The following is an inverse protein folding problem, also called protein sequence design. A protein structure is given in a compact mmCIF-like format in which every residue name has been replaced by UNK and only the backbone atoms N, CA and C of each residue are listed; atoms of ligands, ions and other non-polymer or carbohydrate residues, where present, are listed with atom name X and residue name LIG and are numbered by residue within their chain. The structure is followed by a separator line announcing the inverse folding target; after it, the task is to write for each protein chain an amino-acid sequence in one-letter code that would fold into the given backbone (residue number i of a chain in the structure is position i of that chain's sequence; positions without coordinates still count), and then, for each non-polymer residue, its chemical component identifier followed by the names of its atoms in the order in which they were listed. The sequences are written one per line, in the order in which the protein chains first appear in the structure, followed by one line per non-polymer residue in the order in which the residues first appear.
data_IF_430860676383
#
_entry.id   IF_430860676383
#
_cell.length_a   1.000
_cell.length_b   1.000
_cell.length_c   1.000
_cell.angle_alpha   90.00
_cell.angle_beta   90.00
_cell.angle_gamma   90.00
#
_symmetry.space_group_name_H-M   'P 1'
#
loop_
_entity.id
_entity.type
_entity.pdbx_description
1 polymer ?
#
# COMPACT_ATOMS: atom_id res chain seq x y z
N UNK A 1 -5.84 -5.69 -25.88
CA UNK A 1 -5.24 -6.16 -24.90
C UNK A 1 -4.80 -5.13 -23.94
N UNK A 2 -4.91 -6.04 -22.55
CA UNK A 2 -5.09 -5.69 -21.30
C UNK A 2 -4.27 -4.71 -20.79
N UNK A 3 -4.36 -3.49 -20.49
CA UNK A 3 -3.31 -2.38 -20.41
C UNK A 3 -2.59 -2.48 -18.79
N UNK A 4 -1.38 -2.92 -18.82
CA UNK A 4 -1.43 -3.12 -16.95
C UNK A 4 -1.23 -1.69 -16.06
N UNK A 5 -1.71 -1.32 -15.53
CA UNK A 5 -1.31 -0.34 -14.64
C UNK A 5 -1.04 -0.25 -13.21
N UNK A 6 0.10 0.66 -12.72
CA UNK A 6 0.75 0.21 -12.00
C UNK A 6 0.90 1.74 -10.88
N UNK A 7 0.92 1.78 -9.54
CA UNK A 7 1.75 3.09 -9.03
C UNK A 7 2.53 2.19 -8.02
N UNK A 8 2.92 3.52 -6.91
CA UNK A 8 3.93 3.50 -5.71
C UNK A 8 3.53 4.22 -5.35
N UNK A 9 3.39 4.04 -3.62
CA UNK A 9 2.92 5.87 -3.02
C UNK A 9 3.96 6.12 -2.35
N UNK A 10 4.51 7.43 -2.36
CA UNK A 10 5.23 7.76 -1.74
C UNK A 10 5.48 9.41 -0.98
N UNK A 11 5.49 9.42 0.24
CA UNK A 11 5.17 10.64 1.20
C UNK A 11 5.96 11.69 0.49
N UNK A 12 5.46 12.82 0.48
CA UNK A 12 6.29 13.79 0.09
C UNK A 12 6.52 14.97 1.34
N UNK A 13 7.53 14.51 2.36
CA UNK A 13 7.79 14.90 3.56
C UNK A 13 7.95 16.29 3.71
N UNK A 14 8.01 16.86 2.80
CA UNK A 14 8.13 18.41 3.17
C UNK A 14 6.77 19.26 2.79
N UNK A 15 5.55 18.59 2.76
CA UNK A 15 4.38 18.61 2.21
C UNK A 15 3.68 17.87 3.40
N UNK A 16 3.67 16.96 4.14
CA UNK A 16 2.89 15.90 4.41
C UNK A 16 1.95 15.39 3.99
N UNK A 17 1.80 14.91 2.47
CA UNK A 17 0.93 14.90 1.53
C UNK A 17 1.87 13.25 0.72
N UNK A 18 0.51 12.64 0.46
CA UNK A 18 0.56 11.59 0.00
C UNK A 18 0.95 11.43 -1.69
N UNK A 19 1.96 11.13 -2.47
CA UNK A 19 1.90 11.03 -3.73
C UNK A 19 1.69 9.47 -4.47
N UNK A 20 0.96 9.72 -5.24
CA UNK A 20 1.02 8.34 -6.37
C UNK A 20 1.71 8.43 -7.74
N UNK A 21 2.60 7.67 -7.58
CA UNK A 21 3.88 7.62 -8.53
C UNK A 21 3.20 6.61 -9.48
N UNK A 22 2.53 6.83 -10.77
CA UNK A 22 1.41 5.94 -11.42
C UNK A 22 2.35 5.83 -13.09
N UNK A 23 1.98 4.15 -13.63
CA UNK A 23 2.41 4.45 -14.88
C UNK A 23 1.69 4.91 -16.38
N UNK A 24 0.58 5.34 -15.86
CA UNK A 24 -0.57 6.18 -16.38
C UNK A 24 -0.78 7.92 -16.03
N UNK A 25 -1.08 8.53 -16.89
CA UNK A 25 -1.29 10.22 -16.81
C UNK A 25 -2.53 10.22 -16.26
N UNK A 26 -2.48 10.49 -15.11
CA UNK A 26 -3.85 11.11 -14.67
C UNK A 26 -4.41 12.59 -14.73
N UNK A 27 -5.11 12.88 -15.91
CA UNK A 27 -5.58 14.07 -16.36
C UNK A 27 -7.27 14.10 -15.03
N UNK A 28 -7.36 13.81 -14.03
CA UNK A 28 -8.50 14.28 -13.25
C UNK A 28 -8.23 15.09 -12.01
N UNK A 29 -6.62 15.32 -12.22
CA UNK A 29 -6.22 15.69 -10.96
C UNK A 29 -6.77 17.76 -11.36
N UNK A 30 -7.67 18.11 -10.83
CA UNK A 30 -8.06 19.68 -10.66
C UNK A 30 -7.49 20.17 -9.51
N UNK A 31 -7.19 19.37 -8.77
CA UNK A 31 -7.03 20.81 -7.38
C UNK A 31 -5.12 21.14 -7.35
N UNK A 32 -5.16 22.58 -7.18
CA UNK A 32 -4.20 22.87 -7.36
C UNK A 32 -3.52 22.63 -5.56
N UNK A 33 -2.33 22.28 -5.74
CA UNK A 33 -0.90 21.79 -4.93
C UNK A 33 -0.02 22.17 -5.56
N UNK A 34 1.19 22.14 -4.64
CA UNK A 34 2.57 22.41 -4.79
C UNK A 34 3.14 20.65 -5.19
N UNK A 35 2.90 20.30 -4.48
CA UNK A 35 3.09 18.65 -4.69
C UNK A 35 2.03 18.33 -6.13
N UNK A 36 0.82 19.01 -6.49
CA UNK A 36 0.17 18.39 -7.55
C UNK A 36 0.62 19.21 -9.34
N UNK A 37 1.19 20.54 -8.93
CA UNK A 37 1.88 21.29 -10.10
C UNK A 37 3.29 20.48 -10.24
N UNK A 38 4.12 20.04 -9.22
CA UNK A 38 5.51 19.86 -9.77
C UNK A 38 5.54 18.27 -10.53
N UNK A 39 3.87 17.38 -9.83
CA UNK A 39 3.95 16.19 -10.33
C UNK A 39 3.22 16.39 -11.94
N UNK A 40 2.45 17.51 -12.21
CA UNK A 40 2.18 17.76 -13.66
C UNK A 40 3.13 17.57 -14.87
N UNK A 41 4.11 18.99 -14.16
CA UNK A 41 5.30 19.22 -14.67
C UNK A 41 6.70 18.61 -15.45
N UNK A 42 6.31 17.58 -14.13
CA UNK A 42 7.37 16.62 -14.46
C UNK A 42 7.24 14.77 -14.12
N UNK A 43 6.33 14.71 -14.13
CA UNK A 43 5.78 13.13 -14.12
C UNK A 43 6.51 12.26 -14.89
N UNK A 44 6.77 12.89 -16.12
CA UNK A 44 7.23 12.15 -17.21
C UNK A 44 8.80 11.38 -17.41
N UNK A 45 9.07 12.31 -16.44
CA UNK A 45 11.14 12.24 -15.96
C UNK A 45 10.88 10.67 -14.88
N UNK A 46 9.79 10.70 -14.06
CA UNK A 46 9.85 9.66 -13.29
C UNK A 46 10.54 8.07 -13.85
N UNK A 47 11.63 7.87 -13.52
CA UNK A 47 11.89 6.33 -13.85
C UNK A 47 11.23 5.42 -12.85
N UNK A 48 11.56 4.03 -13.39
CA UNK A 48 11.12 3.16 -12.41
C UNK A 48 12.00 2.74 -11.11
N UNK A 49 13.41 2.79 -11.70
CA UNK A 49 14.12 3.47 -10.40
C UNK A 49 14.31 4.30 -9.42
N UNK A 50 13.60 5.74 -10.21
CA UNK A 50 13.32 6.86 -9.29
C UNK A 50 12.17 6.56 -7.90
N UNK A 51 11.11 5.72 -8.47
CA UNK A 51 10.10 5.40 -8.06
C UNK A 51 10.17 4.47 -6.85
N UNK A 52 11.17 3.40 -7.31
CA UNK A 52 10.88 2.06 -6.24
C UNK A 52 12.09 3.26 -5.38
N UNK A 53 12.63 3.62 -5.38
CA UNK A 53 13.98 4.46 -4.32
C UNK A 53 12.93 5.35 -3.46
N UNK A 54 11.98 6.32 -4.15
CA UNK A 54 10.95 7.12 -3.73
C UNK A 54 9.91 6.29 -2.73
N UNK A 55 9.28 5.42 -2.97
CA UNK A 55 8.82 4.38 -2.01
C UNK A 55 9.34 3.71 -1.15
N UNK A 56 10.32 3.59 -0.84
CA UNK A 56 11.50 2.70 0.15
C UNK A 56 12.13 3.59 0.46
N UNK A 57 11.82 4.69 0.78
CA UNK A 57 13.09 5.71 1.17
C UNK A 57 13.07 5.46 2.89
N UNK A 58 12.51 4.77 3.62
CA UNK A 58 12.11 4.95 4.99
C UNK A 58 13.35 5.57 5.84
N UNK A 59 12.63 6.62 6.49
CA UNK A 59 14.02 7.29 7.33
C UNK A 59 14.65 6.38 8.34
N UNK A 60 15.66 7.09 8.32
CA UNK A 60 17.23 6.48 8.84
C UNK A 60 17.49 5.16 8.02
N UNK A 61 16.92 4.66 7.30
CA UNK A 61 17.71 3.49 6.47
C UNK A 61 17.83 3.63 5.53
N UNK A 62 17.27 4.85 4.99
CA UNK A 62 17.76 5.12 3.59
C UNK A 62 17.82 6.47 3.42
N UNK A 63 18.48 7.35 2.40
CA UNK A 63 18.48 8.39 2.33
C UNK A 63 17.44 9.14 1.65
N UNK A 64 16.59 10.37 1.48
CA UNK A 64 15.58 10.73 0.98
C UNK A 64 15.74 11.38 -0.90
N UNK A 65 14.44 10.75 -1.10
CA UNK A 65 14.80 11.35 -2.43
C UNK A 65 14.41 12.86 -2.98
N UNK A 66 14.75 13.47 -3.49
CA UNK A 66 14.76 14.79 -3.64
C UNK A 66 14.51 15.12 -5.49
N UNK A 67 13.64 15.48 -5.44
CA UNK A 67 12.82 15.83 -7.15
C UNK A 67 12.12 17.02 -7.39
N UNK A 68 11.69 17.69 -8.12
CA UNK A 68 12.98 16.95 -9.58
C UNK A 68 14.79 17.24 -8.99
N UNK A 69 15.35 16.54 -10.14
CA UNK A 69 16.70 15.98 -9.81
C UNK A 69 17.71 17.68 -9.87
N UNK A 70 17.58 18.38 -10.84
CA UNK A 70 18.26 19.43 -10.73
C UNK A 70 17.58 20.69 -10.48
N UNK A 71 16.43 20.60 -9.89
CA UNK A 71 15.85 21.91 -8.67
C UNK A 71 15.05 21.23 -8.23
N UNK A 72 14.92 20.50 -7.03
CA UNK A 72 14.21 19.82 -6.27
C UNK A 72 13.04 20.69 -5.34
N UNK A 73 11.64 20.13 -5.91
CA UNK A 73 11.07 21.07 -5.21
C UNK A 73 9.60 20.16 -4.09
N UNK A 74 10.18 18.63 -4.43
CA UNK A 74 9.86 17.98 -3.47
C UNK A 74 10.44 16.62 -2.96
N UNK A 75 10.52 16.49 -1.29
CA UNK A 75 11.37 15.45 -0.69
C UNK A 75 10.29 14.48 -0.60
N UNK A 76 10.93 13.26 -1.02
CA UNK A 76 10.05 11.98 -0.92
C UNK A 76 10.96 11.03 0.14
N UNK A 77 9.80 10.28 0.84
CA UNK A 77 10.33 9.33 1.84
C UNK A 77 9.04 8.03 1.72
N UNK A 78 9.57 6.86 2.54
CA UNK A 78 8.61 5.82 2.10
C UNK A 78 7.39 6.12 1.66
N UNK A 79 6.77 5.35 1.15
CA UNK A 79 5.13 5.41 1.07
C UNK A 79 4.41 4.69 2.05
N UNK A 80 5.00 3.89 2.97
CA UNK A 80 4.74 3.21 4.55
C UNK A 80 4.57 4.39 5.77
N UNK A 81 4.90 5.53 5.39
CA UNK A 81 4.41 6.83 6.15
C UNK A 81 3.05 7.17 6.34
N UNK A 82 2.62 7.06 5.22
CA UNK A 82 0.87 7.41 5.33
C UNK A 82 0.51 6.28 4.64
N UNK A 83 0.61 5.17 3.84
CA UNK A 83 0.47 4.38 3.25
C UNK A 83 0.95 2.95 3.15
N UNK A 84 0.88 2.56 4.18
CA UNK A 84 1.77 1.08 4.25
C UNK A 84 0.67 0.04 3.90
N UNK A 85 -0.44 0.28 4.01
CA UNK A 85 -1.50 -0.44 3.84
C UNK A 85 -1.94 0.74 2.27
N UNK A 86 -1.78 0.37 0.97
CA UNK A 86 -2.21 1.56 -0.40
C UNK A 86 -3.95 0.83 -0.58
N UNK A 87 -4.28 -0.01 -0.12
CA UNK A 87 -5.68 -0.62 -0.15
C UNK A 87 -7.26 0.57 -0.89
N UNK A 88 -6.86 2.11 -0.48
CA UNK A 88 -7.89 2.78 -0.78
C UNK A 88 -7.24 4.04 -1.82
N UNK A 89 -5.67 4.20 -1.36
CA UNK A 89 -5.10 4.56 -2.90
C UNK A 89 -5.37 3.30 -4.09
N UNK A 90 -5.63 2.13 -3.95
CA UNK A 90 -5.63 1.33 -5.30
C UNK A 90 -7.07 1.40 -5.73
N UNK A 91 -7.68 1.48 -4.94
CA UNK A 91 -9.48 1.62 -4.72
C UNK A 91 -10.05 2.53 -5.75
N UNK A 92 -9.38 4.01 -5.14
CA UNK A 92 -9.88 4.93 -6.07
C UNK A 92 -9.21 5.30 -6.91
N UNK A 93 -7.95 4.67 -7.44
CA UNK A 93 -7.21 5.35 -8.48
C UNK A 93 -7.70 4.95 -9.76
N UNK A 94 -9.02 3.49 -9.74
CA UNK A 94 -9.62 3.18 -10.89
C UNK A 94 -10.32 4.27 -11.34
N UNK A 95 -10.35 5.51 -10.90
CA UNK A 95 -11.48 6.60 -11.30
C UNK A 95 -10.43 7.14 -12.09
N UNK A 96 -9.08 7.78 -11.75
CA UNK A 96 -8.53 7.91 -12.68
C UNK A 96 -7.70 7.49 -13.98
N UNK A 97 -8.36 6.37 -14.24
CA UNK A 97 -8.05 5.63 -15.58
C UNK A 97 -9.41 5.95 -16.54
N UNK A 98 -10.37 5.97 -16.37
CA UNK A 98 -11.84 7.13 -17.00
C UNK A 98 -11.56 8.44 -17.08
N UNK A 99 -12.40 9.06 -18.38
CA UNK A 99 -13.04 10.34 -17.93
C UNK A 99 -13.89 10.72 -17.11
N UNK A 100 -13.95 11.99 -16.23
CA UNK A 100 -14.92 12.19 -15.12
C UNK A 100 -16.13 12.20 -15.57
N UNK A 101 -16.61 12.09 -16.35
CA UNK A 101 -18.25 11.46 -17.40
C UNK A 101 -18.26 10.00 -17.13
N UNK A 102 -17.35 9.33 -17.69
CA UNK A 102 -17.26 7.77 -17.60
C UNK A 102 -17.08 6.88 -16.44
N UNK A 103 -18.07 5.73 -16.55
CA UNK A 103 -18.03 4.90 -15.63
C UNK A 103 -16.74 4.27 -15.04
N UNK A 104 -16.25 4.00 -13.74
CA UNK A 104 -14.94 3.95 -13.28
C UNK A 104 -15.14 2.20 -13.49
N UNK A 105 -13.94 1.68 -13.82
CA UNK A 105 -13.65 0.59 -14.22
C UNK A 105 -14.30 -0.89 -13.18
N UNK A 106 -14.96 -1.62 -13.66
CA UNK A 106 -15.14 -2.37 -12.65
C UNK A 106 -13.96 -3.43 -11.91
N UNK A 107 -14.14 -3.81 -11.03
CA UNK A 107 -13.36 -4.66 -10.08
C UNK A 107 -13.71 -5.66 -9.74
N UNK A 108 -13.67 -6.60 -10.47
CA UNK A 108 -14.03 -8.31 -10.05
C UNK A 108 -13.45 -8.68 -8.82
N UNK A 109 -12.29 -8.53 -9.08
CA UNK A 109 -11.35 -8.91 -7.15
C UNK A 109 -10.24 -7.70 -6.56
N UNK A 110 -9.96 -7.71 -5.89
CA UNK A 110 -9.31 -7.00 -4.89
C UNK A 110 -8.05 -8.22 -3.61
N UNK A 111 -7.05 -8.39 -4.45
CA UNK A 111 -5.86 -8.85 -3.48
C UNK A 111 -5.17 -8.07 -2.85
N UNK A 112 -4.93 -8.37 -1.41
CA UNK A 112 -4.17 -7.63 -0.34
C UNK A 112 -3.19 -8.44 -0.07
N UNK A 113 -1.60 -8.40 -0.14
CA UNK A 113 -1.24 -9.06 0.68
C UNK A 113 -0.65 -8.19 1.25
N UNK A 114 -0.17 -8.51 2.74
CA UNK A 114 0.60 -7.89 4.21
C UNK A 114 1.94 -8.44 4.14
N UNK A 115 2.92 -7.64 4.81
CA UNK A 115 4.14 -8.45 5.14
C UNK A 115 4.13 -9.19 6.59
N UNK A 116 3.11 -9.18 7.39
CA UNK A 116 2.98 -9.89 8.14
C UNK A 116 2.54 -9.05 9.17
N UNK A 117 2.49 -9.66 10.41
CA UNK A 117 2.17 -9.03 11.46
C UNK A 117 2.22 -9.78 13.38
N UNK A 118 2.75 -8.56 14.15
CA UNK A 118 3.08 -9.46 15.85
C UNK A 118 1.52 -9.17 16.46
N UNK A 119 1.17 -9.55 16.84
CA UNK A 119 -0.21 -9.26 17.92
C UNK A 119 0.35 -9.20 19.02
N UNK A 120 0.07 -7.64 19.19
CA UNK A 120 0.22 -7.19 20.65
C UNK A 120 -0.27 -7.98 21.60
N UNK A 121 0.48 -8.21 22.74
CA UNK A 121 -0.37 -8.83 24.12
C UNK A 121 -0.43 -8.21 25.10
N UNK A 122 -1.66 -7.26 24.64
CA UNK A 122 -2.24 -6.46 25.15
C UNK A 122 -2.10 -4.86 24.83
N UNK A 123 -2.88 -4.05 25.01
CA UNK A 123 -2.23 -2.35 24.87
C UNK A 123 -1.57 -2.23 25.83
N UNK A 124 0.20 -2.09 26.39
CA UNK A 124 0.90 -2.39 27.83
C UNK A 124 1.27 -0.63 27.41
N UNK A 125 0.91 0.25 28.33
CA UNK A 125 1.32 1.66 28.60
C UNK A 125 2.80 2.09 28.32
N UNK A 126 4.11 0.97 27.76
CA UNK A 126 5.02 1.49 26.86
C UNK A 126 4.39 1.84 25.40
N UNK A 127 3.44 1.37 25.20
CA UNK A 127 2.85 1.45 23.36
C UNK A 127 2.55 3.01 23.03
N UNK A 128 2.93 4.25 24.14
CA UNK A 128 2.40 5.46 23.99
C UNK A 128 4.33 6.07 23.82
N UNK A 129 5.11 5.45 24.87
CA UNK A 129 6.19 6.05 24.68
C UNK A 129 7.67 5.79 23.61
N UNK A 130 7.09 5.14 22.86
CA UNK A 130 8.03 5.54 21.61
C UNK A 130 8.34 6.21 21.22
N UNK A 131 9.57 7.09 21.02
CA UNK A 131 10.17 8.11 20.48
C UNK A 131 10.78 7.78 19.26
N UNK A 132 11.08 8.63 18.39
CA UNK A 132 11.92 8.62 16.76
C UNK A 132 11.49 7.10 16.12
N UNK A 133 12.38 6.62 15.42
CA UNK A 133 12.22 5.63 14.48
C UNK A 133 11.40 4.40 15.16
N UNK A 134 11.27 4.33 16.06
CA UNK A 134 10.23 2.94 16.65
C UNK A 134 9.29 3.40 16.85
N UNK A 135 8.62 4.15 16.91
CA UNK A 135 7.25 4.89 16.58
C UNK A 135 6.48 4.86 15.29
N UNK A 136 7.86 4.79 14.41
CA UNK A 136 7.32 5.13 12.91
C UNK A 136 7.07 3.66 12.37
N UNK A 137 8.17 2.72 12.87
CA UNK A 137 7.89 1.28 11.86
C UNK A 137 6.81 0.40 13.02
N UNK A 138 6.48 0.87 14.20
CA UNK A 138 5.13 0.71 14.66
C UNK A 138 3.79 1.63 14.49
N UNK A 139 4.07 2.52 13.84
CA UNK A 139 3.09 3.09 13.18
C UNK A 139 2.47 2.53 12.02
N UNK A 140 3.79 2.01 11.45
CA UNK A 140 3.14 0.86 10.08
C UNK A 140 2.58 0.16 9.88
N UNK A 141 3.24 -0.43 10.96
CA UNK A 141 2.41 -1.92 11.23
C UNK A 141 1.14 -2.00 11.62
N UNK A 142 0.94 -1.21 12.37
CA UNK A 142 -0.50 -0.59 13.17
C UNK A 142 -1.18 -0.11 12.00
N UNK A 143 -1.25 1.01 11.35
CA UNK A 143 -1.87 1.33 10.22
C UNK A 143 -2.13 0.65 8.97
N UNK A 144 -1.15 -0.47 8.71
CA UNK A 144 -1.72 -1.10 7.83
C UNK A 144 -2.78 -1.85 7.91
N UNK A 145 -2.57 -2.79 9.40
CA UNK A 145 -3.84 -3.85 10.04
C UNK A 145 -4.87 -2.67 9.95
N UNK A 146 -5.20 -1.50 10.60
CA UNK A 146 -6.39 -0.54 10.98
C UNK A 146 -7.26 -0.42 9.23
N UNK A 147 -6.32 -0.07 8.08
CA UNK A 147 -6.86 0.16 6.73
C UNK A 147 -7.28 -1.35 6.30
N UNK A 148 -6.65 -2.21 6.46
CA UNK A 148 -7.17 -3.43 5.91
C UNK A 148 -8.70 -3.88 6.50
N UNK A 149 -8.42 -3.69 7.89
CA UNK A 149 -9.67 -4.23 7.99
C UNK A 149 -11.01 -2.81 8.00
N UNK A 150 -10.53 -1.57 7.98
CA UNK A 150 -11.57 -0.88 7.09
C UNK A 150 -11.90 -0.85 6.23
N UNK A 151 -11.21 -1.14 5.31
CA UNK A 151 -11.57 -1.76 3.78
C UNK A 151 -12.53 -2.75 3.42
N UNK A 152 -12.00 -4.07 4.33
CA UNK A 152 -13.37 -4.85 4.64
C UNK A 152 -14.31 -4.71 4.90
N UNK A 153 -14.22 -3.81 5.71
CA UNK A 153 -15.90 -3.17 6.49
C UNK A 153 -16.72 -2.40 5.08
N UNK A 154 -15.88 -1.70 4.67
CA UNK A 154 -16.21 -0.83 3.20
C UNK A 154 -16.72 -1.76 1.99
N UNK A 155 -16.07 -2.81 1.85
CA UNK A 155 -16.54 -3.89 1.00
C UNK A 155 -17.69 -4.11 1.09
N UNK A 156 -17.71 -4.99 2.54
CA UNK A 156 -19.01 -5.44 3.10
C UNK A 156 -20.39 -4.55 2.73
N UNK A 157 -19.99 -3.57 3.11
CA UNK A 157 -21.21 -2.40 2.69
C UNK A 157 -21.52 -2.13 1.13
N UNK A 158 -20.12 -2.05 0.33
CA UNK A 158 -20.42 -1.83 -0.70
C UNK A 158 -21.38 -3.27 -1.73
N UNK A 159 -20.85 -4.39 -1.04
CA UNK A 159 -21.22 -5.57 -1.86
C UNK A 159 -22.65 -5.79 -1.50
N UNK A 160 -23.38 -5.08 -0.80
CA UNK A 160 -24.72 -5.10 -0.11
C UNK A 160 -25.62 -4.09 -1.15
N UNK A 161 -24.55 -3.47 -1.84
CA UNK A 161 -25.35 -2.45 -3.02
C UNK A 161 -24.93 -3.46 -4.83
N UNK A 162 -26.36 -3.46 -5.40
CA UNK A 162 -26.58 -4.19 -6.57
C UNK A 162 -25.05 -3.90 -7.77
N UNK A 163 -24.75 -2.28 -7.65
CA UNK A 163 -23.81 -1.81 -8.67
C UNK A 163 -22.65 -2.84 -8.08
N UNK A 164 -22.22 -3.34 -6.99
CA UNK A 164 -20.74 -3.76 -6.96
C UNK A 164 -20.78 -5.12 -5.96
N UNK A 165 -21.80 -5.93 -6.08
CA UNK A 165 -21.88 -6.91 -5.68
C UNK A 165 -21.39 -8.13 -5.79
N UNK A 166 -20.57 -8.16 -6.37
CA UNK A 166 -19.68 -9.28 -7.23
C UNK A 166 -18.18 -9.01 -7.01
N UNK A 167 -17.86 -7.34 -6.17
CA UNK A 167 -16.26 -7.24 -6.06
C UNK A 167 -15.83 -8.51 -4.76
N UNK A 168 -14.82 -9.09 -4.96
CA UNK A 168 -13.99 -10.09 -4.25
C UNK A 168 -13.11 -9.35 -3.35
N UNK A 169 -13.21 -9.30 -2.15
CA UNK A 169 -11.73 -8.60 -1.53
C UNK A 169 -11.10 -10.10 -0.58
N UNK A 170 -9.81 -10.16 -0.69
CA UNK A 170 -9.14 -10.96 -0.13
C UNK A 170 -8.13 -10.44 0.45
N UNK A 171 -7.67 -10.64 1.89
CA UNK A 171 -6.39 -10.42 2.44
C UNK A 171 -5.63 -11.24 2.98
N UNK A 172 -4.63 -11.36 2.90
CA UNK A 172 -3.32 -12.80 2.82
C UNK A 172 -2.67 -11.80 3.78
N UNK A 173 -2.47 -12.20 5.24
CA UNK A 173 -0.73 -11.47 6.54
C UNK A 173 -1.12 -12.53 6.74
N UNK A 174 0.27 -12.85 7.28
CA UNK A 174 0.78 -14.20 7.99
C UNK A 174 0.75 -13.67 9.54
N UNK A 175 0.51 -14.22 10.37
CA UNK A 175 1.47 -14.35 11.80
C UNK A 175 3.07 -14.49 12.22
N UNK A 176 3.33 -13.08 12.34
CA UNK A 176 4.92 -13.23 12.56
C UNK A 176 4.78 -13.93 14.09
N UNK A 177 3.99 -14.19 14.96
CA UNK A 177 3.94 -14.94 16.26
C UNK A 177 5.11 -13.83 17.42
N UNK A 178 5.86 -14.76 17.52
CA UNK A 178 6.97 -14.18 18.49
C UNK A 178 8.24 -13.85 17.71
N UNK A 179 8.27 -13.94 16.41
CA UNK A 179 9.30 -13.55 16.00
C UNK A 179 9.90 -12.18 15.97
N UNK A 180 10.82 -11.52 16.54
CA UNK A 180 11.45 -10.49 16.64
C UNK A 180 12.05 -9.97 15.00
N UNK A 181 11.71 -9.65 13.88
CA UNK A 181 12.06 -9.46 12.65
C UNK A 181 12.20 -7.77 12.25
N UNK A 182 13.54 -7.40 12.33
CA UNK A 182 13.83 -6.20 11.73
C UNK A 182 13.68 -5.42 10.64
N UNK A 183 13.01 -4.60 10.50
CA UNK A 183 12.92 -4.04 9.18
C UNK A 183 14.55 -4.04 7.88
N UNK A 184 15.18 -4.11 8.74
CA UNK A 184 16.67 -4.29 7.93
C UNK A 184 17.26 -5.49 8.13
N UNK A 185 16.36 -6.29 9.18
CA UNK A 185 17.56 -8.09 9.31
C UNK A 185 17.21 -9.13 7.91
N UNK A 186 18.04 -8.90 7.29
CA UNK A 186 17.89 -9.54 5.50
C UNK A 186 18.60 -11.28 6.33
N UNK A 187 19.19 -11.33 7.33
CA UNK A 187 19.41 -12.64 7.97
C UNK A 187 18.48 -13.34 8.08
N UNK A 188 17.12 -12.99 8.31
CA UNK A 188 16.28 -13.64 9.24
C UNK A 188 15.14 -14.30 7.47
N UNK A 189 15.62 -14.11 6.36
CA UNK A 189 15.06 -13.94 5.31
C UNK A 189 14.38 -15.77 5.20
N UNK A 190 15.38 -16.39 6.07
CA UNK A 190 14.05 -17.84 5.77
C UNK A 190 13.71 -17.83 6.79
N UNK A 191 13.54 -17.10 7.73
CA UNK A 191 12.42 -17.58 8.90
C UNK A 191 11.42 -16.85 8.28
N UNK A 192 10.95 -15.83 7.87
CA UNK A 192 9.97 -15.21 6.80
C UNK A 192 9.48 -16.03 6.03
N UNK A 193 10.68 -16.65 5.32
CA UNK A 193 9.91 -17.93 4.29
C UNK A 193 9.00 -19.10 5.33
N UNK A 194 9.65 -19.34 6.04
CA UNK A 194 9.03 -20.14 7.00
C UNK A 194 7.66 -20.05 7.20
N UNK A 195 7.81 -18.86 7.63
CA UNK A 195 6.42 -18.50 8.62
C UNK A 195 5.66 -18.06 7.15
N UNK A 196 5.88 -17.72 6.27
CA UNK A 196 4.68 -17.49 5.35
C UNK A 196 4.62 -18.52 3.88
N UNK A 197 4.78 -19.92 4.18
CA UNK A 197 4.60 -21.13 3.50
C UNK A 197 3.79 -21.44 4.92
N UNK A 198 4.38 -21.71 6.14
CA UNK A 198 3.45 -22.57 7.28
C UNK A 198 1.99 -21.79 7.26
N UNK A 199 1.91 -20.39 6.85
CA UNK A 199 0.71 -19.60 6.80
C UNK A 199 -0.20 -20.27 5.76
N UNK A 200 0.85 -20.30 4.67
CA UNK A 200 -0.14 -20.89 3.57
C UNK A 200 -0.97 -22.42 3.50
N UNK A 201 0.34 -23.12 4.19
CA UNK A 201 -0.27 -24.31 4.05
C UNK A 201 -1.45 -24.57 5.13
N UNK A 202 -1.40 -23.99 6.39
CA UNK A 202 -2.47 -24.04 7.25
C UNK A 202 -3.96 -24.07 6.55
N UNK A 203 -4.54 -24.62 7.62
CA UNK A 203 -6.16 -25.38 6.52
C UNK A 203 -7.30 -24.35 6.62
N UNK A 204 -6.86 -23.58 7.99
CA UNK A 204 -7.65 -21.96 7.96
C UNK A 204 -7.85 -21.25 6.98
N UNK A 205 -6.74 -21.37 6.20
CA UNK A 205 -6.29 -20.30 5.43
C UNK A 205 -5.74 -20.56 4.17
N UNK A 206 -6.58 -21.96 3.71
CA UNK A 206 -6.74 -22.53 2.57
C UNK A 206 -8.52 -21.76 2.12
N UNK A 207 -8.83 -21.57 2.68
CA UNK A 207 -10.41 -20.87 2.54
C UNK A 207 -10.02 -19.79 1.78
N UNK A 208 -9.12 -18.89 2.12
CA UNK A 208 -9.01 -17.59 1.42
C UNK A 208 -8.30 -17.55 0.45
N UNK A 209 -7.07 -18.55 0.57
CA UNK A 209 -6.22 -18.93 -0.83
C UNK A 209 -6.56 -19.57 -1.96
N UNK A 210 -8.28 -19.98 -1.42
CA UNK A 210 -8.83 -20.82 -2.48
C UNK A 210 -9.82 -19.52 -3.15
N UNK A 211 -10.15 -18.44 -2.36
CA UNK A 211 -11.17 -17.30 -2.61
C UNK A 211 -10.41 -16.48 -3.72
N UNK A 212 -8.82 -16.28 -3.22
CA UNK A 212 -8.26 -15.45 -4.34
C UNK A 212 -7.84 -16.28 -5.42
N UNK A 213 -7.60 -17.63 -5.68
CA UNK A 213 -7.39 -18.36 -6.73
C UNK A 213 -8.68 -18.30 -7.64
N UNK A 214 -10.17 -18.65 -7.16
CA UNK A 214 -10.87 -18.26 -7.99
C UNK A 214 -11.20 -17.05 -8.73
N UNK A 215 -11.38 -16.26 -7.64
CA UNK A 215 -11.20 -14.46 -8.03
C UNK A 215 -10.33 -14.14 -9.05
N UNK A 216 -9.30 -14.56 -9.98
CA UNK A 216 -8.75 -14.61 -10.20
C UNK A 216 -8.63 -15.66 -12.18
N UNK A 217 -9.08 -16.85 -11.59
CA UNK A 217 -9.20 -18.20 -12.45
C UNK A 217 -11.03 -18.15 -12.80
N UNK A 218 -11.32 -17.37 -12.52
CA UNK A 218 -13.07 -17.70 -12.66
C UNK A 218 -13.55 -16.37 -13.99
N UNK A 219 -12.54 -16.69 -15.01
CA UNK A 219 -12.84 -16.21 -16.21
C UNK A 219 -13.91 -17.14 -17.21
#
# INVERSE_FOLDING_TARGET
MCRLTRFVCTTAQNRAETVLLRSYKDNTIHVQSKVNDVMRDHSDKITISLATRATSAAPTYFPEVKWPEHDPRLTFWDGGLLNNNPIDQLWYSRYELVQPNEPAPAVSCVISLGTGYIKPDSPSESWFQLAGVASSVMGFATNTNAKGKDFSRHMTALNNRSEHSQTRYVRLNPSLGKSEIGLADYTKMEELKQLATAYIEEEKNQLWINKAVAAVCDE
#
